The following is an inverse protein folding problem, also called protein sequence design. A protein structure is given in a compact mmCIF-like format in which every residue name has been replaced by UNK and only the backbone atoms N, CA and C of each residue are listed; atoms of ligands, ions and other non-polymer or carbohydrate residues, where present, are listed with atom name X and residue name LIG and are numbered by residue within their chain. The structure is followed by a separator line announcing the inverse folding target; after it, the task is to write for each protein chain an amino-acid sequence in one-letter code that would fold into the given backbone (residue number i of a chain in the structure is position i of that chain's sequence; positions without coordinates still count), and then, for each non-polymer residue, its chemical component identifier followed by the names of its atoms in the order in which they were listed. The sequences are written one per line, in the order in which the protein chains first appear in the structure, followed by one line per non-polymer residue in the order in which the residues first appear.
data_IF_667672587710
#
_entry.id   IF_667672587710
#
_cell.length_a   1.000
_cell.length_b   1.000
_cell.length_c   1.000
_cell.angle_alpha   90.00
_cell.angle_beta   90.00
_cell.angle_gamma   90.00
#
_symmetry.space_group_name_H-M   'P 1'
#
loop_
_entity.id
_entity.type
_entity.pdbx_description
1 polymer ?
#
# COMPACT_ATOMS: atom_id res chain seq x y z
N UNK A 1 -8.44 34.01 17.47
CA UNK A 1 -8.51 33.85 16.01
C UNK A 1 -8.31 33.21 15.21
N UNK A 2 -9.39 32.43 14.24
CA UNK A 2 -9.49 31.29 13.71
C UNK A 2 -8.29 31.36 12.56
N UNK A 3 -7.50 30.45 12.33
CA UNK A 3 -6.50 30.23 11.48
C UNK A 3 -6.94 30.14 10.09
N UNK A 4 -6.77 31.21 9.27
CA UNK A 4 -7.74 30.79 7.90
C UNK A 4 -6.35 29.97 7.18
N UNK A 5 -6.68 28.75 6.66
CA UNK A 5 -5.69 27.61 6.26
C UNK A 5 -5.60 28.22 5.19
N UNK A 6 -4.52 28.65 4.25
CA UNK A 6 -3.93 28.83 2.87
C UNK A 6 -4.36 27.48 1.95
N UNK A 7 -5.51 27.80 1.50
CA UNK A 7 -5.25 26.86 0.46
C UNK A 7 -4.66 27.19 -0.98
N UNK A 8 -3.89 25.90 -1.15
CA UNK A 8 -3.13 25.86 -1.52
C UNK A 8 -3.70 26.17 -3.28
N UNK A 9 -2.92 27.36 -4.39
CA UNK A 9 -3.91 27.92 -5.32
C UNK A 9 -3.65 26.93 -6.42
N UNK A 10 -2.58 26.19 -6.33
CA UNK A 10 -2.57 25.47 -7.37
C UNK A 10 -3.25 23.92 -7.33
N UNK A 11 -4.03 23.93 -6.12
CA UNK A 11 -4.83 21.89 -6.79
C UNK A 11 -5.96 22.59 -7.48
N UNK A 12 -6.09 21.86 -8.61
CA UNK A 12 -6.94 22.47 -9.82
C UNK A 12 -8.42 22.61 -9.29
N UNK A 13 -9.33 22.96 -9.19
CA UNK A 13 -10.78 23.53 -8.58
C UNK A 13 -11.80 22.42 -9.33
N UNK A 14 -11.12 21.74 -9.84
CA UNK A 14 -11.78 20.34 -10.89
C UNK A 14 -11.33 18.93 -9.95
N UNK A 15 -10.39 18.93 -9.25
CA UNK A 15 -10.18 17.45 -8.29
C UNK A 15 -10.78 18.20 -6.87
N UNK A 16 -10.97 18.59 -6.49
CA UNK A 16 -12.32 18.79 -5.28
C UNK A 16 -13.42 18.91 -5.48
N UNK A 17 -13.60 19.37 -6.73
CA UNK A 17 -15.26 18.62 -6.96
C UNK A 17 -15.53 17.23 -7.46
N UNK A 18 -14.44 16.99 -7.94
CA UNK A 18 -14.62 15.27 -8.19
C UNK A 18 -14.31 14.39 -6.53
N UNK A 19 -13.68 14.83 -5.91
CA UNK A 19 -13.48 14.54 -4.55
C UNK A 19 -14.86 14.43 -3.37
N UNK A 20 -15.01 15.56 -3.31
CA UNK A 20 -16.70 15.79 -2.82
C UNK A 20 -17.82 15.12 -3.87
N UNK A 21 -17.94 14.89 -4.88
CA UNK A 21 -18.47 14.05 -5.60
C UNK A 21 -18.68 12.36 -5.04
N UNK A 22 -17.50 12.12 -5.14
CA UNK A 22 -17.61 10.55 -4.57
C UNK A 22 -17.54 10.66 -2.88
N UNK A 23 -17.08 11.62 -2.33
CA UNK A 23 -17.68 11.44 -0.71
C UNK A 23 -19.20 11.28 -0.46
N UNK A 24 -19.75 12.10 -1.53
CA UNK A 24 -21.50 12.55 -1.01
C UNK A 24 -22.15 11.43 -1.44
N UNK A 25 -21.49 10.42 -2.85
CA UNK A 25 -22.03 9.41 -3.51
C UNK A 25 -22.02 7.82 -2.33
N UNK A 26 -20.39 8.23 -1.47
CA UNK A 26 -20.21 6.75 -0.61
C UNK A 26 -21.24 6.91 0.06
N UNK A 27 -21.77 8.35 0.61
CA UNK A 27 -22.51 8.36 1.65
C UNK A 27 -23.57 7.94 1.44
N UNK A 28 -24.23 8.45 0.38
CA UNK A 28 -25.79 8.29 -0.39
C UNK A 28 -25.69 6.16 -0.32
N UNK A 29 -24.65 5.47 -0.98
CA UNK A 29 -24.78 4.17 -1.20
C UNK A 29 -25.04 3.42 0.34
N UNK A 30 -24.13 4.21 0.79
CA UNK A 30 -24.01 3.58 2.33
C UNK A 30 -25.53 3.42 2.98
N UNK A 31 -26.17 5.00 3.23
CA UNK A 31 -27.84 5.16 3.59
C UNK A 31 -28.28 4.76 3.17
N UNK A 32 -28.79 3.87 1.61
CA UNK A 32 -28.95 3.52 0.68
C UNK A 32 -29.08 2.29 1.02
N UNK A 33 -27.60 1.24 1.23
CA UNK A 33 -27.86 -0.42 1.68
C UNK A 33 -28.19 -0.16 3.02
N UNK A 34 -27.94 0.91 4.41
CA UNK A 34 -28.20 0.36 5.66
C UNK A 34 -30.10 0.56 6.01
N UNK A 35 -30.47 1.56 4.83
CA UNK A 35 -32.03 1.37 4.98
C UNK A 35 -32.43 -0.05 4.56
N UNK A 36 -31.80 -0.74 3.21
CA UNK A 36 -32.01 -2.06 2.56
C UNK A 36 -31.98 -3.31 3.82
N UNK A 37 -31.28 -2.79 4.36
CA UNK A 37 -31.13 -4.26 5.58
C UNK A 37 -31.68 -3.34 7.14
N UNK A 38 -32.85 -2.48 6.53
CA UNK A 38 -33.70 -2.21 7.61
C UNK A 38 -33.53 -1.40 8.62
N UNK A 39 -31.96 -0.39 8.39
CA UNK A 39 -31.57 -0.03 9.56
C UNK A 39 -31.59 1.86 9.16
N UNK A 40 -32.24 2.89 9.53
CA UNK A 40 -32.08 4.11 9.76
C UNK A 40 -30.76 4.63 9.90
N UNK A 41 -29.85 5.41 9.03
CA UNK A 41 -28.70 5.95 9.18
C UNK A 41 -28.63 7.40 8.73
N UNK A 42 -28.88 8.65 9.56
CA UNK A 42 -28.69 9.79 8.89
C UNK A 42 -27.16 10.57 8.27
N UNK A 43 -27.42 10.83 7.54
CA UNK A 43 -26.07 11.92 6.81
C UNK A 43 -24.60 11.84 7.88
N UNK A 44 -24.85 12.75 9.00
CA UNK A 44 -23.68 12.49 9.79
C UNK A 44 -23.59 11.42 11.18
N UNK A 45 -24.34 10.49 10.53
CA UNK A 45 -23.85 8.87 10.99
C UNK A 45 -23.35 8.05 10.37
N UNK A 46 -23.89 8.65 9.11
CA UNK A 46 -22.76 7.75 7.88
C UNK A 46 -21.07 8.60 7.81
N UNK A 47 -21.48 9.55 7.78
CA UNK A 47 -19.96 10.12 7.82
C UNK A 47 -18.86 10.21 8.94
N UNK A 48 -19.36 9.96 9.79
CA UNK A 48 -19.34 9.92 11.26
C UNK A 48 -18.56 7.96 11.37
N UNK A 49 -19.39 7.19 10.90
CA UNK A 49 -19.29 5.62 10.80
C UNK A 49 -18.21 5.87 9.51
N UNK A 50 -17.83 6.16 8.90
CA UNK A 50 -16.92 6.13 7.70
C UNK A 50 -15.12 6.75 8.23
N UNK A 51 -15.67 7.85 8.73
CA UNK A 51 -14.18 8.07 9.44
C UNK A 51 -14.17 7.76 10.54
N UNK A 52 -15.06 6.94 11.17
CA UNK A 52 -14.66 5.69 12.45
C UNK A 52 -13.78 4.83 11.53
N UNK A 53 -14.32 4.20 10.79
CA UNK A 53 -14.21 3.01 9.79
C UNK A 53 -12.31 3.06 9.41
N UNK A 54 -12.09 4.51 8.50
CA UNK A 54 -11.07 4.96 8.30
C UNK A 54 -9.80 4.88 9.30
N UNK A 55 -10.64 5.36 10.31
CA UNK A 55 -9.43 6.00 11.46
C UNK A 55 -9.21 4.04 11.88
N UNK A 56 -10.00 3.82 12.57
CA UNK A 56 -9.55 2.10 13.24
C UNK A 56 -9.03 1.38 12.26
N UNK A 57 -9.47 1.76 11.18
CA UNK A 57 -8.97 -0.25 10.06
C UNK A 57 -8.40 0.43 9.09
N UNK A 58 -7.82 1.33 9.11
CA UNK A 58 -7.04 2.24 7.87
C UNK A 58 -5.83 1.37 7.47
N UNK A 59 -5.06 1.05 8.45
CA UNK A 59 -3.89 -0.32 8.29
C UNK A 59 -3.70 -1.61 8.11
N UNK A 60 -5.30 -2.02 8.77
CA UNK A 60 -5.62 -3.65 8.43
C UNK A 60 -6.54 -3.51 7.44
N UNK A 61 -7.19 -2.66 6.84
CA UNK A 61 -7.62 -2.76 5.34
C UNK A 61 -6.56 -2.55 4.36
N UNK A 62 -5.62 -1.69 4.60
CA UNK A 62 -4.41 -1.93 3.07
C UNK A 62 -3.55 -3.07 3.26
N UNK A 63 -3.72 -3.68 5.21
CA UNK A 63 -3.33 -5.05 5.14
C UNK A 63 -4.15 -6.16 4.47
N UNK A 64 -5.56 -6.02 3.81
CA UNK A 64 -6.41 -6.78 3.99
C UNK A 64 -6.71 -7.95 5.18
N UNK A 65 -6.40 -7.25 6.28
CA UNK A 65 -7.24 -8.33 7.04
C UNK A 65 -8.14 -7.94 7.50
N UNK A 66 -9.09 -8.47 7.01
CA UNK A 66 -10.82 -8.90 7.52
C UNK A 66 -10.83 -9.68 8.74
N UNK A 67 -10.47 -9.23 9.72
CA UNK A 67 -10.77 -9.70 11.13
C UNK A 67 -11.67 -8.91 11.88
N UNK A 68 -13.08 -8.92 11.66
CA UNK A 68 -13.99 -8.73 11.59
C UNK A 68 -14.34 -8.85 13.39
N UNK A 69 -13.32 -9.87 13.92
CA UNK A 69 -13.47 -9.86 15.41
C UNK A 69 -13.76 -9.19 16.52
N UNK A 70 -12.69 -7.94 16.50
CA UNK A 70 -12.15 -6.75 16.80
C UNK A 70 -13.63 -5.74 16.69
N UNK A 71 -14.32 -5.95 16.15
CA UNK A 71 -15.70 -5.15 16.22
C UNK A 71 -16.73 -5.66 16.40
N UNK A 72 -17.05 -5.27 17.38
CA UNK A 72 -17.92 -5.90 18.66
C UNK A 72 -18.93 -5.29 18.56
N UNK A 73 -19.24 -3.51 19.25
CA UNK A 73 -20.21 -3.19 19.90
C UNK A 73 -20.76 -1.94 18.79
N UNK A 74 -20.78 -1.34 18.19
CA UNK A 74 -20.71 -0.92 16.99
C UNK A 74 -21.36 -1.37 15.82
N UNK A 75 -23.43 -1.51 15.87
CA UNK A 75 -23.79 -1.93 14.49
C UNK A 75 -23.71 -1.03 13.44
N UNK A 76 -23.55 -0.20 13.44
CA UNK A 76 -23.33 0.55 12.37
C UNK A 76 -21.48 0.99 11.40
N UNK A 77 -21.35 0.12 12.65
CA UNK A 77 -19.75 0.07 12.26
C UNK A 77 -19.66 -1.59 11.26
N UNK A 78 -20.44 -2.42 11.60
CA UNK A 78 -20.64 -3.72 11.13
C UNK A 78 -21.01 -3.59 10.14
N UNK A 79 -22.45 -3.04 9.80
CA UNK A 79 -23.08 -2.42 8.81
C UNK A 79 -22.15 -1.42 7.65
N UNK A 80 -21.20 -1.00 8.05
CA UNK A 80 -20.20 -0.27 6.91
C UNK A 80 -19.64 -1.83 6.15
N UNK A 81 -19.01 -2.14 7.11
CA UNK A 81 -17.83 -4.09 6.69
C UNK A 81 -19.11 -4.28 5.50
N UNK A 82 -20.15 -5.02 5.71
CA UNK A 82 -20.95 -5.51 5.18
C UNK A 82 -21.39 -4.94 3.32
N UNK A 83 -21.50 -3.62 3.67
CA UNK A 83 -21.36 -2.23 2.86
C UNK A 83 -20.27 -2.34 2.16
N UNK A 84 -18.94 -2.19 2.50
CA UNK A 84 -17.60 -2.41 1.92
C UNK A 84 -17.89 -3.50 1.10
N UNK A 85 -17.91 -4.91 1.94
CA UNK A 85 -17.69 -6.17 1.50
C UNK A 85 -18.71 -6.01 -0.55
N UNK A 86 -20.44 -5.90 -0.25
CA UNK A 86 -20.60 -5.50 -1.09
C UNK A 86 -20.43 -5.00 -2.57
N UNK A 87 -19.37 -3.89 -2.32
CA UNK A 87 -18.83 -2.97 -3.45
C UNK A 87 -17.92 -3.25 -3.94
N UNK A 88 -17.26 -4.14 -3.66
CA UNK A 88 -15.93 -5.00 -3.55
C UNK A 88 -15.97 -5.03 -5.19
N UNK A 89 -16.95 -6.17 -5.39
CA UNK A 89 -17.20 -6.71 -7.13
C UNK A 89 -17.88 -5.42 -7.05
N UNK A 90 -18.92 -4.59 -7.01
CA UNK A 90 -20.32 -3.92 -7.70
C UNK A 90 -19.66 -2.41 -8.22
N UNK A 91 -18.77 -2.11 -7.14
CA UNK A 91 -17.97 -0.31 -7.62
C UNK A 91 -16.81 -0.58 -7.17
N UNK A 92 -15.49 -0.67 -8.25
CA UNK A 92 -14.16 -0.66 -7.85
C UNK A 92 -14.02 0.66 -7.44
N UNK A 93 -14.61 1.62 -7.64
CA UNK A 93 -13.73 3.24 -7.83
C UNK A 93 -14.01 3.59 -6.45
N UNK A 94 -15.52 2.85 -5.78
CA UNK A 94 -15.44 4.04 -4.59
C UNK A 94 -14.60 3.09 -3.61
N UNK A 95 -14.13 1.93 -3.57
CA UNK A 95 -13.27 0.91 -2.95
C UNK A 95 -11.62 1.49 -2.92
N UNK A 96 -11.67 1.97 -4.26
CA UNK A 96 -10.26 2.66 -4.59
C UNK A 96 -10.23 4.33 -3.40
N UNK A 97 -11.55 4.97 -3.78
CA UNK A 97 -11.88 6.41 -2.69
C UNK A 97 -11.57 5.94 -1.26
N UNK A 98 -12.36 5.10 -1.43
CA UNK A 98 -11.93 4.34 0.55
C UNK A 98 -10.76 4.31 0.43
N UNK A 99 -9.48 3.73 -0.23
CA UNK A 99 -8.49 3.31 0.14
C UNK A 99 -7.52 4.33 0.03
N UNK A 100 -8.00 5.83 -0.45
CA UNK A 100 -7.39 7.11 -1.31
C UNK A 100 -7.52 8.11 -0.20
N UNK A 101 -8.83 8.01 0.77
CA UNK A 101 -9.15 7.93 2.63
C UNK A 101 -8.02 7.75 3.38
N UNK A 102 -8.03 6.23 3.29
CA UNK A 102 -7.49 5.68 4.17
C UNK A 102 -5.38 6.05 4.32
N UNK A 103 -5.31 6.49 2.89
CA UNK A 103 -4.05 6.87 2.69
C UNK A 103 -3.84 7.96 2.96
N UNK A 104 -4.70 9.27 2.79
CA UNK A 104 -5.01 10.48 3.35
C UNK A 104 -4.82 10.68 4.66
N UNK A 105 -5.45 9.53 5.89
CA UNK A 105 -5.96 9.89 6.92
C UNK A 105 -4.27 9.33 7.45
N UNK A 106 -3.65 8.22 7.14
CA UNK A 106 -2.69 8.13 7.57
C UNK A 106 -1.47 8.78 7.11
N UNK A 107 -1.49 9.61 6.58
CA UNK A 107 -0.58 10.46 6.19
C UNK A 107 -0.80 11.77 7.10
N UNK A 108 -1.97 12.15 7.47
CA UNK A 108 -2.46 13.33 8.46
C UNK A 108 -2.08 12.84 9.46
N UNK A 109 -2.65 11.79 10.07
CA UNK A 109 -1.73 11.07 11.31
C UNK A 109 -0.51 11.20 11.55
N UNK A 110 0.56 11.02 10.44
CA UNK A 110 1.59 11.45 10.45
C UNK A 110 2.18 12.34 10.56
N UNK A 111 1.45 13.44 9.76
CA UNK A 111 2.09 15.16 10.14
C UNK A 111 1.44 15.75 10.99
N UNK A 112 0.23 15.26 11.32
CA UNK A 112 -0.36 16.07 12.96
C UNK A 112 0.89 15.65 13.80
N UNK A 113 1.18 14.38 14.16
CA UNK A 113 2.52 13.89 15.43
C UNK A 113 3.42 14.09 15.14
N UNK A 114 3.65 15.14 14.05
CA UNK A 114 5.20 15.48 13.80
C UNK A 114 5.29 17.12 14.25
N UNK A 115 4.19 17.54 14.34
CA UNK A 115 4.07 18.61 15.00
C UNK A 115 3.98 19.34 16.51
N UNK A 116 3.75 18.12 17.05
CA UNK A 116 3.61 18.19 18.74
C UNK A 116 4.99 18.76 19.26
N UNK A 117 4.69 20.57 19.52
CA UNK A 117 5.97 21.82 19.76
C UNK A 117 6.87 21.56 20.91
N UNK A 118 7.13 20.09 21.88
CA UNK A 118 8.32 19.57 22.28
C UNK A 118 9.31 19.18 21.09
N UNK A 119 8.74 18.92 19.86
CA UNK A 119 10.04 18.14 18.95
C UNK A 119 10.62 19.10 18.23
N UNK A 120 11.77 19.74 18.55
CA UNK A 120 11.89 20.84 17.27
C UNK A 120 12.61 20.32 16.03
N UNK A 121 12.12 21.47 14.98
CA UNK A 121 11.84 20.62 13.81
C UNK A 121 13.44 20.15 12.92
N UNK A 122 13.42 18.45 13.51
CA UNK A 122 14.13 17.68 13.43
C UNK A 122 13.28 17.13 12.08
N UNK A 123 13.87 17.38 11.11
CA UNK A 123 13.56 16.42 9.91
C UNK A 123 13.52 14.89 10.36
N UNK A 124 12.60 14.38 9.99
CA UNK A 124 12.55 12.74 10.80
C UNK A 124 13.71 12.22 9.96
N UNK A 125 14.56 11.24 10.43
CA UNK A 125 15.08 10.80 9.78
C UNK A 125 14.50 9.37 9.44
N UNK A 126 12.94 9.07 9.70
CA UNK A 126 12.33 8.29 9.12
C UNK A 126 12.94 7.42 7.83
N UNK A 127 12.54 6.14 7.31
CA UNK A 127 12.42 6.08 5.97
C UNK A 127 11.81 4.90 5.75
N UNK A 128 10.93 4.97 4.71
CA UNK A 128 10.04 4.39 4.28
C UNK A 128 10.29 3.34 3.16
N UNK A 129 10.74 2.48 3.03
CA UNK A 129 10.68 0.82 2.35
C UNK A 129 9.76 0.73 1.02
N UNK A 130 9.77 0.62 0.53
CA UNK A 130 9.01 0.24 -0.99
C UNK A 130 8.71 -1.47 -1.40
N UNK A 131 7.80 -1.88 -1.24
CA UNK A 131 8.11 -3.37 -1.80
C UNK A 131 7.65 -3.36 -3.58
N UNK A 132 8.32 -4.66 -4.05
CA UNK A 132 8.13 -4.86 -5.56
C UNK A 132 6.72 -4.34 -6.02
N UNK A 133 5.61 -4.40 -5.32
CA UNK A 133 4.20 -4.38 -5.98
C UNK A 133 4.25 -2.89 -6.13
N UNK A 134 4.56 -1.96 -5.32
CA UNK A 134 4.42 -0.42 -5.39
C UNK A 134 5.07 0.28 -6.53
N UNK A 135 6.53 -0.38 -6.43
CA UNK A 135 7.33 0.34 -7.44
C UNK A 135 6.52 0.21 -8.35
N UNK A 136 5.86 -1.65 -8.86
CA UNK A 136 5.70 -1.81 -10.27
C UNK A 136 4.55 -0.14 -10.57
N UNK A 137 3.54 -0.29 -9.46
CA UNK A 137 2.34 0.56 -9.70
C UNK A 137 3.13 1.87 -9.80
N UNK A 138 4.25 2.56 -9.06
CA UNK A 138 4.82 3.96 -9.32
C UNK A 138 5.44 4.03 -10.64
N UNK A 139 5.86 3.08 -11.39
CA UNK A 139 6.22 2.92 -12.53
C UNK A 139 5.44 2.54 -13.81
N UNK A 140 4.00 2.57 -13.62
CA UNK A 140 2.98 2.14 -14.39
C UNK A 140 2.64 0.89 -14.89
N UNK A 141 3.53 -0.21 -14.41
CA UNK A 141 3.58 -1.28 -14.53
C UNK A 141 2.46 -2.57 -13.67
N UNK A 142 1.27 -1.41 -14.13
CA UNK A 142 0.23 -2.54 -13.59
C UNK A 142 -0.92 -2.66 -14.69
N UNK A 143 -1.86 -3.54 -14.55
CA UNK A 143 -2.92 -3.42 -15.70
C UNK A 143 -4.10 -2.29 -15.35
N UNK A 144 -4.30 -1.71 -13.98
CA UNK A 144 -4.53 -0.09 -13.94
C UNK A 144 -3.64 0.69 -13.16
N UNK A 145 -4.09 1.61 -14.42
CA UNK A 145 -2.59 2.95 -14.05
C UNK A 145 -3.10 3.80 -12.40
N UNK A 146 -2.57 3.32 -11.52
CA UNK A 146 -1.80 3.79 -9.89
C UNK A 146 -1.41 4.57 -9.89
N UNK A 147 -0.14 5.33 -10.88
CA UNK A 147 0.78 5.28 -10.84
C UNK A 147 1.02 6.80 -9.86
N UNK A 148 -0.14 7.46 -10.51
CA UNK A 148 -0.58 8.76 -9.46
C UNK A 148 -0.64 9.10 -8.09
N UNK A 149 -1.44 8.01 -7.76
CA UNK A 149 -2.11 7.71 -6.21
C UNK A 149 -0.49 7.77 -5.58
N UNK A 150 0.55 6.67 -5.98
CA UNK A 150 2.01 6.30 -5.41
C UNK A 150 2.78 7.62 -5.89
N UNK A 151 2.65 8.14 -7.16
CA UNK A 151 3.47 9.77 -6.43
C UNK A 151 3.21 10.64 -5.59
N UNK A 152 2.29 10.72 -5.76
CA UNK A 152 1.94 11.85 -4.56
C UNK A 152 1.72 11.07 -2.68
N UNK A 153 2.09 9.90 -2.83
CA UNK A 153 2.05 8.76 -1.70
C UNK A 153 4.12 9.30 -1.04
N UNK A 154 4.65 9.16 -2.35
CA UNK A 154 5.82 9.55 -2.32
C UNK A 154 6.30 10.72 -2.13
N UNK A 155 5.70 12.24 -2.80
CA UNK A 155 5.83 12.61 -2.85
C UNK A 155 5.55 13.65 -1.13
N UNK A 156 4.47 13.64 -0.73
CA UNK A 156 3.94 13.57 0.59
C UNK A 156 5.02 13.07 1.72
N UNK A 157 5.45 11.64 1.89
CA UNK A 157 6.03 10.75 2.28
C UNK A 157 7.97 12.06 2.05
N UNK A 158 8.18 12.23 1.44
CA UNK A 158 9.28 13.23 1.01
C UNK A 158 9.47 14.70 1.56
N UNK A 159 7.96 15.35 1.41
CA UNK A 159 7.69 16.79 1.56
C UNK A 159 7.83 16.41 3.40
N UNK A 160 7.55 15.48 4.23
CA UNK A 160 7.62 15.27 5.35
C UNK A 160 9.24 14.72 5.96
N UNK A 161 9.90 15.35 5.21
CA UNK A 161 11.31 15.17 5.42
C UNK A 161 11.66 13.54 5.16
N UNK A 162 11.23 12.05 5.19
CA UNK A 162 11.50 11.11 5.33
C UNK A 162 12.37 10.41 3.81
N UNK A 163 12.66 9.30 4.01
CA UNK A 163 13.39 9.23 3.01
C UNK A 163 12.82 7.65 2.19
N UNK A 164 12.98 8.29 0.99
CA UNK A 164 12.07 7.05 0.40
C UNK A 164 13.07 5.95 -0.24
N UNK A 165 12.97 4.20 -0.07
CA UNK A 165 13.76 3.42 -0.21
C UNK A 165 13.33 2.37 -0.83
N UNK A 166 14.66 1.51 -1.64
CA UNK A 166 14.18 0.27 -1.47
C UNK A 166 15.00 -0.85 -1.41
N UNK A 167 15.05 -2.07 -0.87
CA UNK A 167 15.59 -2.95 -0.28
C UNK A 167 16.80 -3.34 -2.05
N UNK A 168 17.66 -3.77 -1.63
CA UNK A 168 18.76 -4.62 -2.63
C UNK A 168 18.46 -5.69 -3.09
N UNK A 169 17.81 -6.32 -2.61
CA UNK A 169 16.85 -7.72 -3.09
C UNK A 169 15.60 -7.36 -3.66
N UNK A 170 14.40 -5.87 -2.83
CA UNK A 170 13.66 -5.93 -4.11
C UNK A 170 13.90 -5.25 -5.68
N UNK A 171 14.91 -4.79 -5.50
CA UNK A 171 15.80 -3.65 -6.85
C UNK A 171 15.83 -5.30 -7.45
N UNK A 172 16.77 -6.17 -7.09
CA UNK A 172 17.11 -7.06 -7.96
C UNK A 172 15.59 -8.04 -8.49
N UNK A 173 14.73 -8.10 -7.45
CA UNK A 173 13.91 -8.69 -7.94
C UNK A 173 12.40 -7.91 -9.33
N UNK A 174 12.70 -6.63 -8.84
CA UNK A 174 12.18 -6.10 -10.37
C UNK A 174 12.93 -6.49 -11.07
N UNK A 175 14.36 -5.91 -11.68
CA UNK A 175 15.23 -6.46 -13.14
C UNK A 175 15.07 -7.92 -13.00
N UNK A 176 14.57 -8.60 -12.27
CA UNK A 176 14.61 -10.34 -12.73
C UNK A 176 13.23 -10.16 -13.56
N UNK A 177 11.90 -9.50 -12.78
CA UNK A 177 10.62 -9.62 -13.26
C UNK A 177 10.32 -8.83 -14.62
N UNK A 178 11.75 -7.75 -14.96
CA UNK A 178 11.06 -7.13 -16.19
C UNK A 178 12.03 -7.93 -17.35
N UNK A 179 12.79 -7.97 -17.07
CA UNK A 179 14.02 -9.31 -17.78
C UNK A 179 13.30 -10.16 -18.25
N UNK A 180 12.74 -11.55 -17.33
CA UNK A 180 11.87 -12.50 -17.28
C UNK A 180 10.95 -11.95 -18.39
N UNK A 181 10.39 -10.91 -18.86
CA UNK A 181 9.03 -10.81 -19.27
C UNK A 181 9.62 -10.51 -20.76
N UNK A 182 11.23 -10.72 -21.15
CA UNK A 182 11.71 -10.37 -22.48
C UNK A 182 11.66 -11.63 -23.36
N UNK A 183 10.90 -12.87 -22.74
CA UNK A 183 11.18 -13.89 -22.74
C UNK A 183 10.00 -14.20 -23.75
N UNK A 184 8.99 -13.56 -23.29
CA UNK A 184 7.55 -13.89 -23.69
C UNK A 184 6.72 -12.81 -25.11
N UNK A 185 8.28 -12.09 -25.43
CA UNK A 185 7.85 -10.89 -26.54
C UNK A 185 7.95 -11.84 -27.50
N UNK A 186 6.23 -11.70 -28.01
CA UNK A 186 6.27 -12.62 -29.35
C UNK A 186 6.42 -14.23 -29.13
N UNK A 187 6.20 -14.53 -28.57
CA UNK A 187 6.45 -15.75 -28.35
C UNK A 187 4.56 -16.53 -28.13
N UNK A 188 4.59 -17.25 -29.35
CA UNK A 188 3.28 -18.24 -29.45
C UNK A 188 2.86 -19.11 -28.25
N UNK A 189 3.68 -19.18 -27.36
CA UNK A 189 3.01 -20.18 -26.13
C UNK A 189 2.46 -19.09 -24.83
N UNK A 190 2.73 -17.64 -25.16
CA UNK A 190 2.80 -16.56 -24.34
C UNK A 190 0.78 -17.07 -23.81
N UNK A 191 0.80 -17.23 -22.54
CA UNK A 191 -0.58 -17.51 -21.77
C UNK A 191 -0.72 -16.25 -20.51
N UNK A 192 -1.33 -15.20 -20.75
CA UNK A 192 -1.41 -13.96 -20.12
C UNK A 192 -2.06 -14.72 -18.72
N UNK A 193 -2.89 -15.81 -18.25
CA UNK A 193 -3.11 -16.13 -17.04
C UNK A 193 -2.33 -16.58 -16.21
N UNK A 194 -1.29 -17.53 -16.98
CA UNK A 194 0.02 -18.05 -16.46
C UNK A 194 1.33 -16.43 -16.20
N UNK A 195 1.20 -15.51 -17.05
CA UNK A 195 1.89 -14.39 -16.85
C UNK A 195 2.21 -13.36 -15.81
N UNK A 196 3.04 -12.94 -15.47
CA UNK A 196 3.05 -12.19 -13.99
C UNK A 196 2.45 -10.65 -14.48
N UNK A 197 2.43 -9.89 -13.59
CA UNK A 197 1.86 -8.87 -13.90
C UNK A 197 2.51 -7.97 -14.84
N UNK A 198 3.89 -7.67 -14.69
CA UNK A 198 4.74 -7.28 -15.44
C UNK A 198 4.74 -7.72 -17.19
N UNK A 199 4.93 -9.28 -16.80
CA UNK A 199 4.55 -9.82 -18.16
C UNK A 199 3.72 -9.22 -19.35
N UNK A 200 2.43 -9.44 -18.42
CA UNK A 200 1.54 -8.90 -18.87
C UNK A 200 1.40 -7.59 -19.35
N UNK A 201 1.76 -6.63 -18.55
CA UNK A 201 2.28 -5.37 -19.42
C UNK A 201 2.35 -4.99 -20.57
N UNK A 202 3.91 -5.46 -20.57
CA UNK A 202 4.65 -5.17 -21.59
C UNK A 202 4.44 -6.25 -22.81
N UNK A 203 3.93 -7.00 -22.84
CA UNK A 203 3.22 -7.91 -24.09
C UNK A 203 1.68 -6.92 -24.19
N UNK A 204 0.95 -6.73 -23.51
CA UNK A 204 -0.64 -5.99 -23.69
C UNK A 204 -0.46 -4.80 -24.67
N UNK A 205 1.20 -4.16 -23.95
CA UNK A 205 1.46 -2.36 -24.74
C UNK A 205 2.57 -2.67 -25.57
N UNK A 206 2.29 -3.98 -26.21
CA UNK A 206 3.20 -4.04 -27.57
C UNK A 206 4.74 -3.61 -27.38
N UNK A 207 5.21 -4.07 -26.01
CA UNK A 207 6.90 -3.40 -25.61
C UNK A 207 7.48 -4.51 -26.98
N UNK A 208 9.15 -3.93 -27.58
CA UNK A 208 9.76 -4.74 -28.15
C UNK A 208 10.72 -5.66 -27.15
N UNK A 209 11.72 -6.88 -27.02
CA UNK A 209 12.99 -7.22 -26.54
C UNK A 209 13.75 -5.89 -26.01
N UNK A 210 13.90 -5.07 -26.72
CA UNK A 210 15.07 -4.16 -26.75
C UNK A 210 14.44 -3.17 -26.10
N UNK A 211 13.21 -2.59 -26.22
CA UNK A 211 12.14 -2.07 -25.42
C UNK A 211 12.75 -2.52 -24.02
N UNK A 212 12.36 -3.49 -23.29
CA UNK A 212 12.31 -4.09 -22.01
C UNK A 212 13.55 -3.97 -21.63
N UNK A 213 14.12 -4.32 -22.31
CA UNK A 213 15.95 -4.59 -21.96
C UNK A 213 16.04 -3.02 -22.01
N UNK A 214 16.27 -2.02 -22.29
CA UNK A 214 16.21 -0.60 -21.74
C UNK A 214 15.64 -0.23 -20.62
N UNK A 215 14.36 -0.61 -20.91
CA UNK A 215 13.46 -0.39 -19.32
C UNK A 215 13.94 -0.96 -18.31
N UNK A 216 14.89 -2.32 -18.29
CA UNK A 216 15.53 -2.52 -16.93
C UNK A 216 16.91 -1.86 -16.79
N UNK A 217 17.34 -2.07 -18.05
CA UNK A 217 18.56 -1.18 -17.76
C UNK A 217 18.59 0.28 -17.26
N UNK A 218 17.69 1.06 -17.47
CA UNK A 218 17.53 2.15 -17.19
C UNK A 218 16.67 2.63 -15.35
N UNK A 219 16.81 1.62 -15.09
CA UNK A 219 15.48 1.13 -13.49
C UNK A 219 16.68 2.17 -12.55
N UNK A 220 17.15 2.20 -12.74
CA UNK A 220 18.19 2.95 -11.41
C UNK A 220 17.78 4.65 -11.66
N UNK A 221 17.67 4.75 -13.08
CA UNK A 221 17.27 6.50 -13.64
C UNK A 221 15.74 6.68 -13.16
N UNK A 222 15.31 5.51 -13.39
CA UNK A 222 13.78 5.68 -13.18
C UNK A 222 13.62 6.06 -11.63
N UNK A 223 13.45 5.36 -10.91
CA UNK A 223 13.59 5.36 -9.40
C UNK A 223 14.44 6.86 -9.16
N UNK A 224 15.50 7.12 -9.38
CA UNK A 224 16.10 8.31 -9.43
C UNK A 224 15.01 9.51 -9.45
N UNK A 225 14.45 9.34 -10.71
CA UNK A 225 13.17 10.94 -10.62
C UNK A 225 12.38 11.00 -9.57
N UNK A 226 12.46 9.64 -8.90
CA UNK A 226 11.48 10.03 -8.04
C UNK A 226 11.90 9.81 -6.01
N UNK A 227 13.55 10.35 -6.30
CA UNK A 227 14.32 10.50 -5.30
C UNK A 227 14.18 9.09 -4.51
N UNK A 228 14.48 8.19 -5.30
CA UNK A 228 14.06 6.48 -4.51
C UNK A 228 15.57 6.42 -4.41
N UNK A 229 15.87 5.96 -2.94
CA UNK A 229 17.38 5.13 -2.67
C UNK A 229 17.72 3.32 -3.00
N UNK A 230 18.56 2.96 -3.22
CA UNK A 230 18.72 1.35 -2.88
C UNK A 230 19.43 1.29 -1.73
N UNK A 231 18.40 1.12 -1.20
CA UNK A 231 19.50 0.52 0.38
C UNK A 231 20.66 -0.73 0.16
N UNK A 232 21.55 -0.59 0.39
CA UNK A 232 22.40 -1.43 0.24
C UNK A 232 22.97 -2.37 1.19
N UNK A 233 22.26 -2.21 2.45
CA UNK A 233 22.26 -2.87 3.79
C UNK A 233 22.54 -4.32 3.53
N UNK A 234 23.96 -4.81 4.39
CA UNK A 234 24.16 -5.97 4.30
C UNK A 234 23.30 -7.00 5.04
N UNK A 235 23.15 -8.19 5.15
CA UNK A 235 22.25 -9.34 6.05
C UNK A 235 22.85 -8.85 7.06
N UNK A 236 21.95 -8.62 8.11
CA UNK A 236 22.23 -8.74 9.89
C UNK A 236 22.87 -10.13 10.15
N UNK A 237 23.82 -9.90 10.86
CA UNK A 237 24.91 -11.15 11.32
C UNK A 237 24.38 -11.35 12.49
N UNK A 238 23.13 -10.44 13.01
CA UNK A 238 22.32 -11.54 14.15
C UNK A 238 21.33 -10.27 14.44
N UNK A 239 20.11 -10.85 15.48
CA UNK A 239 18.96 -10.18 15.32
C UNK A 239 19.02 -9.53 16.86
N UNK A 240 18.69 -8.33 16.72
CA UNK A 240 18.11 -7.79 18.38
C UNK A 240 17.41 -8.45 18.63
N UNK A 241 17.78 -8.50 20.45
CA UNK A 241 16.69 -9.13 21.30
C UNK A 241 14.77 -8.53 21.00
N UNK A 242 14.02 -9.65 20.25
CA UNK A 242 12.98 -9.10 20.39
C UNK A 242 12.29 -8.90 18.41
N UNK A 243 13.71 -9.00 17.94
CA UNK A 243 13.04 -9.05 16.45
C UNK A 243 13.25 -11.23 16.39
N UNK A 244 11.97 -11.06 15.28
CA UNK A 244 11.81 -12.27 14.71
C UNK A 244 12.64 -12.62 13.72
N UNK A 245 13.33 -13.76 13.66
CA UNK A 245 14.11 -14.42 12.17
C UNK A 245 13.43 -14.04 11.35
N UNK A 246 13.80 -14.36 9.96
CA UNK A 246 13.84 -14.34 8.69
C UNK A 246 12.19 -15.54 8.61
N UNK A 247 13.25 -16.27 9.39
CA UNK A 247 12.07 -18.07 8.94
C UNK A 247 10.58 -18.01 9.50
N UNK A 248 10.87 -17.45 10.87
CA UNK A 248 9.85 -16.59 11.67
C UNK A 248 8.94 -16.09 11.45
N UNK A 249 8.90 -14.92 10.33
CA UNK A 249 8.05 -14.35 9.51
C UNK A 249 8.02 -15.32 8.09
N UNK A 250 8.75 -16.23 7.20
CA UNK A 250 8.52 -17.03 6.47
C UNK A 250 7.06 -17.88 7.12
N UNK A 251 7.23 -18.53 8.02
CA UNK A 251 6.57 -19.67 8.62
C UNK A 251 4.97 -18.81 9.25
N UNK A 252 5.06 -17.41 9.64
CA UNK A 252 3.72 -16.65 9.34
C UNK A 252 3.56 -16.50 8.53
N UNK A 253 3.87 -16.03 7.52
CA UNK A 253 2.91 -15.92 6.08
C UNK A 253 2.43 -16.79 5.27
N UNK A 254 3.32 -18.28 5.23
CA UNK A 254 2.76 -19.30 5.16
C UNK A 254 1.53 -19.88 5.49
N UNK A 255 1.82 -19.89 7.01
CA UNK A 255 0.03 -19.72 7.96
C UNK A 255 -1.18 -19.07 7.44
N UNK A 256 -0.05 -17.87 7.70
CA UNK A 256 -1.63 -16.67 6.64
C UNK A 256 -1.90 -17.15 5.53
N UNK A 257 -1.14 -17.43 4.45
CA UNK A 257 -1.61 -17.99 2.87
C UNK A 257 -2.64 -18.83 3.42
N UNK A 258 -2.34 -20.02 4.06
CA UNK A 258 -3.06 -21.64 3.89
C UNK A 258 -4.34 -21.46 5.14
N UNK A 259 -3.95 -20.31 6.00
CA UNK A 259 -5.50 -20.43 6.17
C UNK A 259 -6.82 -19.23 5.47
N UNK A 260 -6.04 -18.11 4.54
CA UNK A 260 -6.83 -17.85 3.65
C UNK A 260 -7.23 -18.50 1.93
N UNK A 261 -6.57 -19.46 1.84
CA UNK A 261 -7.06 -20.35 0.41
C UNK A 261 -6.54 -21.86 1.00
N UNK A 262 -7.35 -22.36 1.05
CA UNK A 262 -6.69 -24.15 1.70
C UNK A 262 -6.22 -25.10 -0.11
N UNK A 263 -6.16 -23.96 -0.85
CA UNK A 263 -5.62 -25.26 -1.76
C UNK A 263 -4.11 -24.13 -2.27
N UNK A 264 -3.84 -23.35 -1.51
CA UNK A 264 -2.31 -22.61 -1.29
C UNK A 264 -1.10 -23.69 -1.34
N UNK A 265 -0.62 -24.22 -2.59
CA UNK A 265 1.07 -24.41 -2.99
C UNK A 265 2.19 -23.34 -2.35
N UNK A 266 3.08 -24.18 -1.24
CA UNK A 266 4.05 -23.16 -0.85
C UNK A 266 5.09 -23.37 -1.62
N UNK A 267 5.37 -24.24 -2.79
CA UNK A 267 6.61 -24.51 -3.32
C UNK A 267 6.42 -23.42 -4.79
N UNK A 268 5.52 -23.07 -4.85
CA UNK A 268 4.64 -21.87 -6.28
C UNK A 268 4.89 -21.17 -5.54
N UNK A 269 4.35 -20.69 -4.65
CA UNK A 269 4.99 -19.06 -3.82
C UNK A 269 6.09 -19.24 -2.78
N UNK A 270 7.16 -19.85 -2.54
CA UNK A 270 8.19 -20.00 -1.85
C UNK A 270 9.00 -18.93 -2.27
N UNK A 271 9.14 -18.60 -3.28
CA UNK A 271 10.62 -17.16 -3.70
C UNK A 271 9.81 -15.96 -3.12
N UNK A 272 8.11 -15.78 -3.37
CA UNK A 272 7.95 -14.64 -2.81
C UNK A 272 7.97 -14.56 -1.70
N UNK A 273 7.35 -15.77 -0.95
CA UNK A 273 7.02 -15.43 0.44
C UNK A 273 8.64 -15.83 1.18
N UNK A 274 9.87 -15.88 0.75
CA UNK A 274 11.18 -15.69 0.89
C UNK A 274 11.43 -14.02 1.04
N UNK A 275 11.17 -13.47 -0.10
CA UNK A 275 11.49 -11.83 -0.27
C UNK A 275 10.82 -11.22 0.69
N UNK A 276 9.37 -11.39 0.94
CA UNK A 276 8.33 -10.86 2.03
C UNK A 276 8.71 -10.85 3.44
N UNK A 277 9.41 -12.24 3.88
CA UNK A 277 9.80 -12.36 4.93
C UNK A 277 11.00 -11.87 5.57
N UNK A 278 11.86 -11.66 4.07
CA UNK A 278 13.35 -10.99 4.16
C UNK A 278 12.80 -9.31 4.56
N UNK A 279 12.54 -8.81 3.74
CA UNK A 279 11.58 -7.62 3.88
C UNK A 279 11.44 -7.38 5.02
N UNK A 280 10.23 -7.82 6.07
CA UNK A 280 9.66 -7.90 6.73
C UNK A 280 10.88 -8.14 8.22
N UNK A 281 11.59 -8.94 8.12
CA UNK A 281 12.53 -9.35 8.85
C UNK A 281 13.95 -7.64 8.96
N UNK A 282 13.78 -7.44 7.59
CA UNK A 282 14.84 -6.01 7.69
C UNK A 282 14.31 -4.82 8.27
N UNK A 283 13.29 -5.11 8.03
CA UNK A 283 12.00 -3.65 8.86
C UNK A 283 12.22 -3.33 10.27
N UNK A 284 12.14 -4.90 10.96
CA UNK A 284 12.08 -4.86 12.37
C UNK A 284 13.25 -5.33 12.87
N UNK A 285 14.25 -5.30 12.11
CA UNK A 285 15.62 -5.22 12.48
C UNK A 285 16.46 -4.19 12.44
N UNK A 286 15.98 -2.85 11.63
CA UNK A 286 16.30 -1.49 11.81
C UNK A 286 15.44 -0.45 12.57
N UNK A 287 14.42 -0.89 13.20
CA UNK A 287 13.56 -0.43 14.21
C UNK A 287 13.72 -1.30 15.43
N UNK A 288 14.49 -2.04 15.20
CA UNK A 288 15.31 -2.73 16.76
C UNK A 288 14.71 -3.81 17.42
N UNK A 289 13.53 -4.08 16.91
CA UNK A 289 12.28 -5.04 17.64
C UNK A 289 11.39 -3.99 18.44
N UNK A 290 11.21 -2.70 17.93
CA UNK A 290 10.72 -1.27 18.57
C UNK A 290 9.04 -1.95 18.64
N UNK A 291 8.51 -2.08 19.44
CA UNK A 291 7.02 -2.27 18.89
C UNK A 291 6.25 -0.65 19.45
N UNK A 292 6.48 0.09 18.89
CA UNK A 292 5.64 1.48 19.18
C UNK A 292 3.87 1.18 18.67
N UNK A 293 3.19 1.48 19.90
CA UNK A 293 1.97 1.72 19.96
C UNK A 293 1.53 2.93 18.91
N UNK A 294 2.34 3.38 18.62
CA UNK A 294 2.12 4.97 17.46
C UNK A 294 3.37 5.08 16.37
N UNK A 295 2.92 4.60 15.02
CA UNK A 295 3.60 4.89 13.64
C UNK A 295 4.84 6.10 14.24
N UNK A 296 4.58 7.06 14.74
CA UNK A 296 5.72 7.98 15.06
C UNK A 296 6.61 7.56 15.93
N UNK A 297 6.83 6.57 16.52
CA UNK A 297 7.67 6.24 17.05
C UNK A 297 8.53 5.11 16.21
N UNK A 298 7.98 5.09 14.87
CA UNK A 298 9.13 4.02 13.79
C UNK A 298 9.69 4.75 13.56
N UNK A 299 10.99 4.44 12.98
CA UNK A 299 11.96 4.93 12.64
C UNK A 299 11.96 4.44 10.84
N UNK A 300 11.45 2.95 10.64
CA UNK A 300 11.23 2.45 9.22
C UNK A 300 10.46 2.18 8.96
N UNK A 301 9.35 2.11 7.97
CA UNK A 301 7.75 1.98 7.38
C UNK A 301 8.43 1.21 5.91
N UNK A 302 7.68 -0.23 6.34
CA UNK A 302 7.15 -1.15 5.05
C UNK A 302 6.13 -0.88 4.43
N UNK A 303 5.83 -0.28 2.60
CA UNK A 303 4.28 -0.07 2.36
C UNK A 303 4.45 -1.44 1.11
N UNK A 304 3.39 -2.33 1.46
CA UNK A 304 3.47 -3.28 0.24
C UNK A 304 1.78 -3.25 -0.28
N UNK A 305 1.56 -3.97 -0.89
CA UNK A 305 0.46 -4.14 -1.79
C UNK A 305 -0.05 -5.43 -1.67
N UNK A 306 0.83 -6.39 -0.88
CA UNK A 306 0.25 -7.91 -0.42
C UNK A 306 -0.23 -7.86 0.64
N UNK A 307 -1.42 -8.30 0.35
CA UNK A 307 -2.50 -8.64 1.51
C UNK A 307 -2.37 -9.40 2.51
N UNK A 308 -1.01 -10.92 2.48
CA UNK A 308 -1.17 -11.42 2.85
C UNK A 308 0.33 -11.11 4.00
N UNK A 309 0.81 -9.64 3.66
CA UNK A 309 1.61 -9.10 4.80
C UNK A 309 0.88 -8.30 5.94
#
# INVERSE_FOLDING_TARGET
TPVKEKIDPDVPDDTFEKEQHLLDRLVSRYISFARASGIEVTKDDAEKTIDDFIGLNGIDLLRGIQDYSAITDNPLMRLFYAFYSSIESTDPSLVEYIGSLIVGRILTDLFISGQDDTIGTTKSNASVYLDTSVVFSLLGIDEIDHSKVYEDLISATQQLGMRVKIFRHTYSELVTLIQGSEEWIGNPFYDPFCATASTRFFVSNNYTRDEVAEFASSLVTRLGRYQIEIDDMDYPGFSPRGVKSEKEYYDLIVEKYRSRDPSFDEETKQRTIDKDARSLYFVDHLNAGIRAPYIQSISNIFITRNNSL
#
